data_IF_135098090662
#
_entry.id   IF_135098090662
#
_cell.length_a   1.000
_cell.length_b   1.000
_cell.length_c   1.000
_cell.angle_alpha   90.00
_cell.angle_beta   90.00
_cell.angle_gamma   90.00
#
_symmetry.space_group_name_H-M   'P 1'
#
loop_
_entity.id
_entity.type
_entity.pdbx_description
1 polymer ?
#
# COMPACT_ATOMS: atom_id res chain seq x y z
N UNK A 1 6.66 -25.47 -1.49
CA UNK A 1 5.60 -24.74 -1.66
C UNK A 1 5.10 -23.98 -0.39
N UNK A 2 4.81 -23.08 -1.04
CA UNK A 2 4.50 -21.59 0.28
C UNK A 2 2.31 -22.28 0.72
N UNK A 3 2.37 -22.03 1.73
CA UNK A 3 0.98 -22.88 1.96
C UNK A 3 0.15 -21.98 2.24
N UNK A 4 -1.07 -21.50 2.10
CA UNK A 4 -1.92 -20.28 2.78
C UNK A 4 -1.31 -20.07 4.78
N UNK A 5 -1.47 -18.78 4.70
CA UNK A 5 -1.15 -18.98 6.35
C UNK A 5 -1.85 -18.27 6.45
N UNK A 6 -2.77 -17.91 8.24
CA UNK A 6 -3.60 -16.68 8.59
C UNK A 6 -2.50 -16.41 9.61
N UNK A 7 -2.84 -15.04 9.43
CA UNK A 7 -1.64 -13.67 10.07
C UNK A 7 -2.44 -12.98 11.03
N UNK A 8 -2.01 -12.63 12.25
CA UNK A 8 -3.18 -11.39 12.69
C UNK A 8 -3.06 -10.17 12.46
N UNK A 9 -3.33 -9.12 12.11
CA UNK A 9 -3.33 -7.60 11.98
C UNK A 9 -2.89 -7.30 13.00
N UNK A 10 -1.49 -6.68 13.43
CA UNK A 10 -1.32 -5.61 14.25
C UNK A 10 -1.75 -4.40 14.62
N UNK A 11 -2.71 -3.98 13.83
CA UNK A 11 -3.42 -2.75 13.98
C UNK A 11 -5.03 -2.70 14.25
N UNK A 12 -5.31 -3.67 13.58
CA UNK A 12 -6.70 -4.36 13.86
C UNK A 12 -7.16 -5.61 14.52
N UNK A 13 -6.27 -6.15 14.91
CA UNK A 13 -6.61 -7.53 15.63
C UNK A 13 -7.09 -9.03 14.75
N UNK A 14 -7.52 -8.34 13.67
CA UNK A 14 -8.16 -9.32 12.52
C UNK A 14 -7.08 -10.54 11.99
N UNK A 15 -7.91 -11.62 11.57
CA UNK A 15 -7.08 -12.88 10.94
C UNK A 15 -6.91 -12.20 9.54
N UNK A 16 -5.95 -12.46 8.45
CA UNK A 16 -5.88 -12.48 7.27
C UNK A 16 -5.36 -13.77 6.76
N UNK A 17 -5.34 -13.76 5.75
CA UNK A 17 -4.76 -15.07 5.24
C UNK A 17 -3.82 -14.33 3.99
N UNK A 18 -2.36 -14.91 4.35
CA UNK A 18 -1.32 -14.56 3.89
C UNK A 18 -1.18 -15.40 2.68
N UNK A 19 -1.34 -15.85 1.46
CA UNK A 19 -1.96 -16.97 0.30
C UNK A 19 -0.18 -17.38 0.12
N UNK A 20 -0.27 -18.51 -0.47
CA UNK A 20 1.10 -19.01 -1.29
C UNK A 20 1.60 -18.06 -2.04
N UNK A 21 0.99 -17.56 -2.91
CA UNK A 21 0.96 -16.77 -4.44
C UNK A 21 1.56 -15.36 -3.88
N UNK A 22 0.77 -14.93 -2.45
CA UNK A 22 1.80 -13.55 -1.77
C UNK A 22 2.95 -13.69 -1.39
N UNK A 23 3.57 -14.94 -0.54
CA UNK A 23 4.69 -15.09 -0.36
C UNK A 23 5.67 -15.25 -1.25
N UNK A 24 5.05 -15.76 -2.75
CA UNK A 24 6.09 -16.24 -3.64
C UNK A 24 6.48 -14.50 -4.14
N UNK A 25 5.26 -13.63 -3.98
CA UNK A 25 5.14 -12.30 -5.10
C UNK A 25 6.53 -11.26 -3.59
N UNK A 26 6.24 -11.67 -2.65
CA UNK A 26 6.71 -11.12 -1.59
C UNK A 26 8.61 -11.07 -1.62
N UNK A 27 8.71 -12.50 -1.61
CA UNK A 27 9.94 -13.39 -1.46
C UNK A 27 10.98 -12.69 -3.01
N UNK A 28 9.84 -12.62 -3.88
CA UNK A 28 10.29 -12.56 -5.23
C UNK A 28 11.12 -10.72 -5.05
N UNK A 29 10.29 -9.81 -4.31
CA UNK A 29 10.58 -8.76 -4.39
C UNK A 29 11.86 -8.24 -3.41
N UNK A 30 11.96 -8.92 -2.46
CA UNK A 30 13.13 -8.99 -1.16
C UNK A 30 11.73 -8.39 0.20
N UNK A 31 10.65 -8.48 -0.31
CA UNK A 31 9.98 -7.89 1.19
C UNK A 31 9.91 -9.20 1.97
N UNK A 32 9.57 -8.27 2.95
CA UNK A 32 9.19 -8.92 4.52
C UNK A 32 7.72 -9.55 4.95
N UNK A 33 7.67 -10.08 5.30
CA UNK A 33 5.97 -11.15 5.94
C UNK A 33 5.30 -9.68 6.22
N UNK A 34 3.65 -9.22 5.76
CA UNK A 34 3.16 -8.63 6.15
C UNK A 34 2.43 -8.63 7.62
N UNK A 35 2.54 -7.60 8.47
CA UNK A 35 1.91 -7.68 9.35
C UNK A 35 0.94 -7.17 10.05
N UNK A 36 0.47 -6.65 8.66
CA UNK A 36 -0.83 -5.62 8.95
C UNK A 36 -1.89 -6.37 7.48
N UNK A 37 -2.93 -6.13 7.81
CA UNK A 37 -4.19 -6.81 6.99
C UNK A 37 -4.16 -6.04 5.54
N UNK A 38 -4.71 -6.24 4.45
CA UNK A 38 -4.59 -5.44 3.01
C UNK A 38 -5.59 -4.03 3.30
N UNK A 39 -6.65 -3.70 4.29
CA UNK A 39 -7.35 -3.06 4.85
C UNK A 39 -6.67 -2.06 5.66
N UNK A 40 -5.92 -2.57 6.32
CA UNK A 40 -5.12 -1.55 7.38
C UNK A 40 -4.25 -1.15 6.51
N UNK A 41 -3.63 -1.43 5.48
CA UNK A 41 -2.67 -0.63 4.40
C UNK A 41 -2.92 0.17 3.80
N UNK A 42 -4.33 -0.25 3.36
CA UNK A 42 -5.19 0.66 2.32
C UNK A 42 -5.29 2.26 3.22
N UNK A 43 -6.54 1.90 3.96
CA UNK A 43 -6.45 3.14 4.48
C UNK A 43 -5.49 3.94 5.07
N UNK A 44 -4.06 3.65 5.54
CA UNK A 44 -2.61 4.58 6.13
C UNK A 44 -2.14 4.88 4.03
N UNK A 45 -2.34 4.44 3.01
CA UNK A 45 -2.24 4.63 2.14
C UNK A 45 -3.41 5.81 1.48
N UNK A 46 -4.30 5.51 1.74
CA UNK A 46 -5.61 6.09 1.79
C UNK A 46 -5.63 7.81 2.20
N UNK A 47 -4.81 7.96 4.01
CA UNK A 47 -4.80 9.08 4.60
C UNK A 47 -3.73 9.94 4.16
N UNK A 48 -2.30 9.16 3.33
CA UNK A 48 -1.49 9.85 2.97
C UNK A 48 -1.94 10.50 1.13
N UNK A 49 -2.75 10.14 0.90
CA UNK A 49 -3.29 10.79 -0.36
C UNK A 49 -3.93 11.96 0.25
N UNK A 50 -4.68 11.68 1.08
CA UNK A 50 -5.88 13.28 1.49
C UNK A 50 -5.08 14.25 2.21
N UNK A 51 -4.15 14.03 2.92
CA UNK A 51 -2.64 14.92 3.28
C UNK A 51 -1.66 15.21 2.01
N UNK A 52 -1.94 14.52 0.94
CA UNK A 52 -0.75 15.16 -0.09
C UNK A 52 -1.14 15.55 -1.12
N UNK A 53 -2.39 15.96 -1.18
CA UNK A 53 -3.06 16.66 -2.31
C UNK A 53 -2.33 17.94 -2.42
N UNK A 54 -1.84 18.54 -2.26
CA UNK A 54 -0.92 19.99 -2.26
C UNK A 54 0.59 19.77 -2.30
N UNK A 55 0.66 19.74 -4.13
CA UNK A 55 1.49 20.33 -4.97
C UNK A 55 1.44 19.23 -6.36
N UNK A 56 1.50 20.25 -6.88
CA UNK A 56 2.02 19.69 -8.47
C UNK A 56 1.25 20.32 -9.66
N UNK A 57 0.83 21.83 -9.50
CA UNK A 57 0.49 23.23 -10.09
C UNK A 57 0.98 22.84 -11.53
N UNK A 58 0.17 22.32 -12.36
CA UNK A 58 0.31 22.07 -13.69
C UNK A 58 -0.43 23.52 -14.37
N UNK A 59 -0.14 24.57 -13.83
CA UNK A 59 -0.88 25.25 -14.74
C UNK A 59 0.14 26.36 -15.78
N UNK A 60 -0.32 26.04 -16.94
CA UNK A 60 0.44 26.11 -17.88
C UNK A 60 -0.54 27.42 -18.86
N UNK A 61 -0.33 28.68 -18.20
CA UNK A 61 -0.93 29.68 -18.65
C UNK A 61 0.21 31.28 -18.15
N UNK A 62 0.79 30.97 -19.70
CA UNK A 62 2.00 32.43 -19.57
C UNK A 62 1.77 32.57 -21.18
N UNK A 63 0.92 33.54 -21.46
CA UNK A 63 0.67 34.55 -22.46
C UNK A 63 1.77 34.56 -22.96
N UNK A 64 1.95 34.52 -24.12
CA UNK A 64 2.69 34.89 -25.45
C UNK A 64 2.91 36.42 -25.48
N UNK A 65 3.94 37.16 -25.42
CA UNK A 65 3.56 38.46 -25.20
C UNK A 65 4.91 38.92 -24.67
N UNK A 66 6.11 38.93 -25.87
CA UNK A 66 7.16 39.44 -26.23
C UNK A 66 7.46 38.76 -27.80
#
# INVERSE_FOLDING_TARGET
MAQDKELTCKDCGQSFTFTAGEQEFFQSRGFSEPIRCKTCRDIRKSQKADRGFGGGGGGRDRMKGW
#
